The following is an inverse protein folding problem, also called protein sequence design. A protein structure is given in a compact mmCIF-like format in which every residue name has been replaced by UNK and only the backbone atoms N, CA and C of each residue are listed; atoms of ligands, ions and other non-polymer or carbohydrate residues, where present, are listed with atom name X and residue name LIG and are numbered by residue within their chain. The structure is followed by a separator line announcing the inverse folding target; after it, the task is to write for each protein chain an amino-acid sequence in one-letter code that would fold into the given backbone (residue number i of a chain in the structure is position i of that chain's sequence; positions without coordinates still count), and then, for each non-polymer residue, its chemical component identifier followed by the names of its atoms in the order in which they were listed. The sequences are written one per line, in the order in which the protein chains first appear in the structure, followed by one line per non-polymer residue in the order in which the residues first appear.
data_IF_746861888986
#
_entry.id   IF_746861888986
#
_cell.length_a   1.000
_cell.length_b   1.000
_cell.length_c   1.000
_cell.angle_alpha   90.00
_cell.angle_beta   90.00
_cell.angle_gamma   90.00
#
_symmetry.space_group_name_H-M   'P 1'
#
loop_
_entity.id
_entity.type
_entity.pdbx_description
1 polymer ?
#
# COMPACT_ATOMS: atom_id res chain seq x y z
N UNK A 1 0.82 -20.05 -21.63
CA UNK A 1 0.06 -19.54 -21.26
C UNK A 1 -0.47 -18.38 -20.39
N UNK A 2 -0.81 -17.49 -21.00
CA UNK A 2 -1.44 -15.73 -20.12
C UNK A 2 -3.21 -16.21 -19.84
N UNK A 3 -3.37 -16.21 -18.70
CA UNK A 3 -4.44 -16.67 -17.71
C UNK A 3 -5.08 -14.68 -17.37
N UNK A 4 -6.04 -14.40 -17.99
CA UNK A 4 -7.19 -13.40 -18.28
C UNK A 4 -8.42 -13.42 -17.41
N UNK A 5 -7.99 -12.06 -16.34
CA UNK A 5 -10.38 -12.26 -16.06
C UNK A 5 -10.86 -10.80 -16.47
N UNK A 6 -11.67 -10.69 -16.68
CA UNK A 6 -12.69 -9.92 -16.51
C UNK A 6 -13.57 -9.37 -15.62
N UNK A 7 -14.18 -8.05 -15.12
CA UNK A 7 -14.42 -8.02 -14.38
C UNK A 7 -15.51 -6.42 -14.69
N UNK A 8 -16.74 -7.15 -14.52
CA UNK A 8 -17.34 -5.38 -14.61
C UNK A 8 -17.63 -4.47 -13.69
N UNK A 9 -16.38 -3.22 -13.76
CA UNK A 9 -16.42 -2.17 -12.76
C UNK A 9 -17.67 -1.48 -12.40
N UNK A 10 -18.80 -1.53 -12.77
CA UNK A 10 -20.46 -1.43 -12.35
C UNK A 10 -20.60 -1.89 -10.87
N UNK A 11 -20.25 -3.02 -11.26
CA UNK A 11 -20.77 -4.32 -9.97
C UNK A 11 -19.74 -4.70 -9.12
N UNK A 12 -18.59 -4.13 -9.42
CA UNK A 12 -17.47 -4.63 -8.55
C UNK A 12 -17.31 -4.67 -6.94
N UNK A 13 -17.95 -3.64 -6.81
CA UNK A 13 -18.35 -3.07 -5.45
C UNK A 13 -19.43 -3.97 -4.61
N UNK A 14 -20.58 -4.15 -5.25
CA UNK A 14 -21.54 -5.37 -4.36
C UNK A 14 -20.89 -6.71 -4.88
N UNK A 15 -20.34 -6.97 -5.75
CA UNK A 15 -20.02 -8.52 -5.28
C UNK A 15 -18.63 -8.83 -4.48
N UNK A 16 -17.80 -7.75 -4.48
CA UNK A 16 -17.03 -7.49 -2.98
C UNK A 16 -17.86 -7.29 -1.64
N UNK A 17 -18.69 -6.93 -1.29
CA UNK A 17 -19.56 -6.51 0.10
C UNK A 17 -20.81 -8.14 0.06
N UNK A 18 -20.76 -8.81 -1.26
CA UNK A 18 -21.44 -9.79 -0.63
C UNK A 18 -21.29 -11.06 -0.89
N UNK A 19 -20.22 -11.22 -1.93
CA UNK A 19 -19.46 -12.41 -2.23
C UNK A 19 -17.51 -12.54 -2.52
N UNK A 20 -17.47 -11.69 -1.96
CA UNK A 20 -15.44 -11.27 -1.67
C UNK A 20 -14.94 -12.58 -2.14
N UNK A 21 -15.25 -13.73 -1.59
CA UNK A 21 -14.00 -14.75 -1.68
C UNK A 21 -14.17 -15.40 -2.94
N UNK A 22 -15.35 -15.46 -3.26
CA UNK A 22 -15.64 -16.02 -4.61
C UNK A 22 -14.93 -15.15 -5.90
N UNK A 23 -15.09 -14.04 -5.73
CA UNK A 23 -14.65 -13.02 -7.11
C UNK A 23 -13.14 -13.29 -6.93
N UNK A 24 -12.19 -13.05 -5.54
CA UNK A 24 -10.80 -12.83 -5.13
C UNK A 24 -10.35 -14.40 -5.47
N UNK A 25 -11.31 -15.28 -5.48
CA UNK A 25 -10.46 -16.48 -6.19
C UNK A 25 -9.99 -16.41 -7.31
N UNK A 26 -11.24 -16.14 -8.02
CA UNK A 26 -11.22 -15.99 -9.85
C UNK A 26 -9.90 -14.67 -9.96
N UNK A 27 -9.86 -13.67 -9.29
CA UNK A 27 -8.59 -13.00 -9.51
C UNK A 27 -7.25 -13.25 -8.86
N UNK A 28 -7.14 -13.98 -8.09
CA UNK A 28 -5.51 -14.54 -7.71
C UNK A 28 -4.89 -15.55 -8.59
N UNK A 29 -5.19 -16.08 -9.65
CA UNK A 29 -4.33 -16.79 -10.27
C UNK A 29 -4.46 -15.92 -12.17
N UNK A 30 -4.99 -14.34 -12.28
CA UNK A 30 -4.77 -14.27 -13.65
C UNK A 30 -3.90 -13.31 -13.47
N UNK A 31 -3.05 -13.77 -14.79
CA UNK A 31 -2.07 -12.54 -15.10
C UNK A 31 -2.35 -11.01 -15.69
N UNK A 32 -3.61 -10.89 -16.08
CA UNK A 32 -3.98 -9.53 -16.39
C UNK A 32 -5.41 -9.50 -15.99
N UNK A 33 -5.89 -8.65 -14.97
CA UNK A 33 -7.50 -8.30 -14.78
C UNK A 33 -7.65 -7.10 -15.57
N UNK A 34 -8.77 -7.30 -16.43
CA UNK A 34 -9.59 -6.13 -16.73
C UNK A 34 -10.98 -5.75 -16.59
N UNK A 35 -10.95 -4.51 -15.43
CA UNK A 35 -11.79 -4.21 -15.50
C UNK A 35 -12.92 -3.20 -16.33
N UNK A 36 -13.56 -3.53 -17.10
CA UNK A 36 -14.65 -3.33 -18.37
C UNK A 36 -15.51 -2.13 -17.81
N UNK A 37 -16.23 -1.89 -18.52
CA UNK A 37 -17.11 -0.62 -18.59
C UNK A 37 -16.70 0.59 -17.15
N UNK A 38 -15.62 0.78 -17.35
CA UNK A 38 -15.32 1.92 -16.94
C UNK A 38 -16.04 3.30 -16.55
N UNK A 39 -15.94 4.26 -15.80
CA UNK A 39 -16.74 5.63 -16.65
C UNK A 39 -16.40 6.60 -15.24
N UNK A 40 -16.57 7.80 -15.15
CA UNK A 40 -16.39 8.64 -14.73
C UNK A 40 -15.79 8.48 -12.99
N UNK A 41 -16.82 7.67 -13.01
CA UNK A 41 -17.46 7.70 -11.23
C UNK A 41 -16.53 6.27 -10.92
N UNK A 42 -15.71 5.84 -11.99
CA UNK A 42 -14.87 3.97 -11.58
C UNK A 42 -14.11 4.73 -10.48
N UNK A 43 -13.38 4.03 -9.28
CA UNK A 43 -12.57 4.70 -8.35
C UNK A 43 -11.41 3.18 -8.60
N UNK A 44 -10.67 3.70 -9.96
CA UNK A 44 -9.62 2.87 -10.15
C UNK A 44 -8.78 2.45 -9.04
N UNK A 45 -7.96 3.32 -8.17
CA UNK A 45 -7.72 3.06 -7.02
C UNK A 45 -8.15 2.14 -5.80
N UNK A 46 -9.56 2.17 -5.66
CA UNK A 46 -10.10 0.83 -4.97
C UNK A 46 -9.82 -0.19 -6.07
N UNK A 47 -10.10 -0.31 -6.84
CA UNK A 47 -10.32 -1.66 -8.07
C UNK A 47 -8.38 -2.38 -7.61
N UNK A 48 -7.63 -1.45 -7.72
CA UNK A 48 -6.23 -1.89 -7.50
C UNK A 48 -6.02 -2.28 -6.52
N UNK A 49 -6.42 -1.90 -5.49
CA UNK A 49 -5.70 -2.28 -3.62
C UNK A 49 -6.49 -3.82 -3.61
N UNK A 50 -7.57 -3.78 -3.93
CA UNK A 50 -8.43 -4.92 -3.64
C UNK A 50 -7.95 -6.80 -4.76
N UNK A 51 -7.49 -5.71 -5.66
CA UNK A 51 -6.93 -7.19 -6.44
C UNK A 51 -5.69 -7.41 -6.22
N UNK A 52 -4.71 -6.09 -5.73
CA UNK A 52 -3.51 -5.98 -5.11
C UNK A 52 -3.11 -6.65 -4.35
N UNK A 53 -3.56 -6.52 -3.20
CA UNK A 53 -3.81 -7.48 -2.07
C UNK A 53 -4.23 -8.64 -2.06
N UNK A 54 -4.71 -9.32 -3.12
CA UNK A 54 -4.64 -10.63 -3.41
C UNK A 54 -3.50 -11.46 -4.42
N UNK A 55 -3.21 -10.42 -5.47
CA UNK A 55 -2.34 -10.90 -6.61
C UNK A 55 -1.60 -9.50 -7.00
N UNK A 56 -0.24 -9.56 -6.39
CA UNK A 56 0.05 -8.01 -6.68
C UNK A 56 0.77 -8.57 -7.97
N UNK A 57 1.02 -9.41 -8.27
CA UNK A 57 1.82 -9.56 -9.86
C UNK A 57 0.87 -9.22 -11.07
N UNK A 58 -0.55 -9.25 -10.94
CA UNK A 58 -1.94 -8.94 -12.04
C UNK A 58 -1.64 -7.87 -12.42
N UNK A 59 -1.35 -7.69 -13.71
CA UNK A 59 -1.69 -6.50 -14.63
C UNK A 59 -2.91 -6.06 -14.62
N UNK A 60 -2.89 -4.45 -14.20
CA UNK A 60 -4.50 -4.28 -14.24
C UNK A 60 -4.96 -3.29 -14.98
N UNK A 61 -5.96 -3.48 -16.26
CA UNK A 61 -6.21 -2.39 -17.35
C UNK A 61 -7.71 -2.50 -17.09
N UNK A 62 -8.05 -0.85 -17.31
CA UNK A 62 -9.39 -0.15 -17.16
C UNK A 62 -9.57 0.23 -18.86
N UNK A 63 -11.13 -0.44 -19.40
CA UNK A 63 -11.61 -0.22 -20.27
C UNK A 63 -13.30 0.56 -20.00
N UNK A 64 -13.74 1.37 -20.83
CA UNK A 64 -14.13 2.29 -20.84
C UNK A 64 -15.84 1.03 -21.84
N UNK A 65 -16.78 1.61 -21.51
CA UNK A 65 -18.04 1.25 -22.22
C UNK A 65 -17.52 0.61 -23.44
N UNK A 66 -17.02 1.93 -24.69
CA UNK A 66 -17.14 2.32 -26.07
C UNK A 66 -15.50 1.38 -25.97
N UNK A 67 -15.01 0.71 -25.26
CA UNK A 67 -13.66 -0.27 -25.23
C UNK A 67 -12.31 0.58 -25.31
N UNK A 68 -12.29 1.86 -25.88
CA UNK A 68 -11.30 2.89 -25.22
C UNK A 68 -10.56 2.48 -24.13
N UNK A 69 -9.14 2.51 -23.31
CA UNK A 69 -8.70 2.52 -22.18
C UNK A 69 -8.86 4.00 -21.72
N UNK A 70 -9.16 3.67 -20.64
CA UNK A 70 -9.18 4.56 -19.36
C UNK A 70 -8.48 5.03 -18.81
N UNK A 71 -7.29 6.08 -19.60
CA UNK A 71 -6.03 6.34 -18.93
C UNK A 71 -5.71 7.69 -17.96
N UNK A 72 -6.83 7.55 -17.45
CA UNK A 72 -7.41 8.66 -15.95
C UNK A 72 -5.90 8.40 -15.07
N UNK A 73 -5.33 9.24 -14.23
CA UNK A 73 -4.66 9.20 -12.85
C UNK A 73 -5.55 8.69 -11.85
N UNK A 74 -5.08 7.76 -11.43
CA UNK A 74 -5.48 6.93 -10.56
C UNK A 74 -5.67 8.37 -9.41
N UNK A 75 -6.68 9.00 -8.33
CA UNK A 75 -6.74 9.92 -7.61
C UNK A 75 -6.54 8.82 -6.22
N UNK A 76 -5.19 9.77 -5.62
CA UNK A 76 -4.89 9.62 -4.06
C UNK A 76 -5.48 10.55 -3.25
N UNK A 77 -5.65 10.09 -2.14
CA UNK A 77 -6.24 10.45 -0.97
C UNK A 77 -5.79 11.63 -0.43
N UNK A 78 -3.99 11.55 -0.80
CA UNK A 78 -3.25 12.92 -0.31
C UNK A 78 -2.58 13.41 -1.60
N UNK A 79 -2.02 15.02 -0.73
CA UNK A 79 -1.63 15.53 -1.97
C UNK A 79 0.15 15.40 -2.06
N UNK A 80 0.35 14.67 -3.18
CA UNK A 80 2.06 14.24 -3.51
C UNK A 80 3.18 15.50 -3.98
N UNK A 81 2.00 16.77 -4.00
CA UNK A 81 3.02 18.07 -4.10
C UNK A 81 3.42 18.72 -3.02
N UNK A 82 2.93 18.57 -1.83
CA UNK A 82 2.79 19.03 0.01
C UNK A 82 4.56 18.47 0.31
N UNK A 83 5.49 19.38 0.46
CA UNK A 83 6.58 19.32 1.41
C UNK A 83 6.50 18.02 2.11
N UNK A 84 5.47 17.80 3.32
CA UNK A 84 5.50 16.92 3.68
C UNK A 84 4.06 16.05 3.41
N UNK A 85 4.14 15.07 3.01
CA UNK A 85 2.84 14.49 2.49
C UNK A 85 2.30 13.67 4.07
N UNK A 86 1.13 14.36 4.43
CA UNK A 86 0.48 13.18 5.65
C UNK A 86 -0.85 12.60 5.48
N UNK A 87 -0.13 11.53 5.85
CA UNK A 87 -0.64 9.69 5.56
C UNK A 87 -1.44 9.69 7.00
N UNK A 88 -2.97 10.01 6.62
CA UNK A 88 -3.62 9.52 7.85
C UNK A 88 -3.91 8.17 8.05
N UNK A 89 -4.53 7.69 9.05
CA UNK A 89 -4.89 6.24 9.81
C UNK A 89 -5.29 5.28 8.33
N UNK A 90 -6.54 5.90 7.76
CA UNK A 90 -7.12 5.29 6.87
C UNK A 90 -6.45 5.59 5.28
N UNK A 91 -5.74 6.44 5.45
CA UNK A 91 -4.84 6.16 3.60
C UNK A 91 -3.42 4.92 4.28
N UNK A 92 -3.20 5.19 4.91
CA UNK A 92 -1.40 4.29 5.03
C UNK A 92 -1.36 3.05 4.38
N UNK A 93 -2.65 2.15 4.22
CA UNK A 93 -2.45 1.10 3.39
C UNK A 93 -2.70 1.43 1.98
N UNK A 94 -3.52 2.41 1.63
CA UNK A 94 -3.40 3.14 0.09
C UNK A 94 -1.67 3.70 -0.46
N UNK A 95 -1.38 4.31 0.54
CA UNK A 95 -0.01 5.02 0.53
C UNK A 95 1.30 3.76 0.55
N UNK A 96 1.12 2.70 1.45
CA UNK A 96 2.27 1.91 1.70
C UNK A 96 2.12 1.03 0.01
N UNK A 97 1.01 0.60 -0.51
CA UNK A 97 0.48 0.37 -1.94
C UNK A 97 1.07 0.57 -2.82
N UNK A 98 0.71 1.79 -3.24
CA UNK A 98 1.27 2.73 -4.53
C UNK A 98 2.57 3.03 -4.19
N UNK A 99 3.05 2.88 -3.02
CA UNK A 99 4.50 3.76 -2.69
C UNK A 99 5.51 2.27 -3.38
N UNK A 100 4.69 1.29 -3.03
CA UNK A 100 5.50 -0.27 -3.34
C UNK A 100 5.51 -0.40 -4.69
N UNK A 101 3.91 -0.05 -5.10
CA UNK A 101 4.24 -0.32 -6.82
C UNK A 101 5.00 0.46 -7.54
N UNK A 102 4.90 1.76 -7.41
CA UNK A 102 5.61 2.85 -7.78
C UNK A 102 6.34 3.52 -6.78
N UNK A 103 7.39 3.21 -6.50
CA UNK A 103 8.21 3.90 -5.39
C UNK A 103 9.32 4.99 -5.77
N UNK A 104 9.89 4.85 -7.37
CA UNK A 104 10.22 6.47 -8.25
C UNK A 104 9.33 7.79 -7.79
N UNK A 105 8.18 7.26 -8.00
CA UNK A 105 6.76 8.77 -7.60
C UNK A 105 7.30 9.38 -6.09
N UNK A 106 7.79 8.46 -5.11
CA UNK A 106 7.87 9.28 -3.71
C UNK A 106 9.33 9.23 -3.57
N UNK A 107 10.54 9.35 -4.39
CA UNK A 107 11.76 9.42 -4.11
C UNK A 107 12.27 10.78 -3.79
N UNK A 108 12.65 10.85 -3.07
CA UNK A 108 13.32 12.15 -2.22
C UNK A 108 12.01 13.23 -1.36
N UNK A 109 10.98 12.52 -1.35
CA UNK A 109 9.85 13.15 -0.71
C UNK A 109 9.88 11.98 0.64
N UNK A 110 9.54 14.06 1.22
CA UNK A 110 9.16 13.24 2.93
C UNK A 110 7.82 12.77 2.80
N UNK A 111 7.11 12.06 4.08
CA UNK A 111 5.73 11.53 4.27
C UNK A 111 6.09 11.33 6.32
N UNK A 112 4.87 11.45 6.72
CA UNK A 112 4.29 12.00 7.77
C UNK A 112 3.26 10.83 8.11
N UNK A 113 3.53 10.12 9.47
CA UNK A 113 2.37 8.88 9.44
C UNK A 113 3.03 8.51 10.89
N UNK A 114 1.74 7.99 11.68
CA UNK A 114 1.96 7.37 13.19
C UNK A 114 2.34 5.53 12.52
N UNK A 115 3.16 5.33 13.27
CA UNK A 115 3.34 4.40 12.89
C UNK A 115 3.58 3.13 14.62
N UNK A 116 3.21 1.81 14.85
CA UNK A 116 3.73 0.75 15.09
C UNK A 116 5.45 0.19 15.17
N UNK A 117 6.04 0.57 16.05
CA UNK A 117 7.43 0.26 15.55
C UNK A 117 7.84 -1.25 15.86
N UNK A 118 8.20 -1.98 14.85
CA UNK A 118 8.18 -3.03 14.78
C UNK A 118 9.79 -3.50 14.36
N UNK A 119 10.69 -4.55 15.47
CA UNK A 119 12.19 -4.56 15.22
C UNK A 119 11.99 -5.76 15.52
N UNK A 120 11.97 -6.77 14.64
CA UNK A 120 12.12 -8.45 14.69
C UNK A 120 13.84 -8.65 15.25
N UNK A 121 13.62 -9.18 16.10
CA UNK A 121 15.34 -9.98 16.04
C UNK A 121 16.54 -10.12 14.96
N UNK A 122 15.84 -10.32 14.28
CA UNK A 122 16.35 -10.70 12.62
C UNK A 122 17.12 -9.45 11.59
N UNK A 123 16.59 -8.35 12.29
CA UNK A 123 16.99 -7.08 11.72
C UNK A 123 18.48 -6.68 11.87
N UNK A 124 19.15 -6.09 10.67
CA UNK A 124 20.21 -5.53 11.08
C UNK A 124 20.28 -4.53 12.05
N UNK A 125 21.70 -4.35 13.00
CA UNK A 125 21.45 -3.14 13.83
C UNK A 125 21.24 -1.48 12.61
N UNK A 126 20.66 -0.67 13.30
CA UNK A 126 20.64 0.79 12.80
C UNK A 126 19.28 0.53 11.41
N UNK A 127 18.17 -1.28 11.47
CA UNK A 127 17.00 -0.73 11.10
C UNK A 127 15.78 -1.35 11.97
N UNK A 128 14.83 -0.77 11.76
CA UNK A 128 13.52 -0.55 12.37
C UNK A 128 12.32 -0.68 11.33
N UNK A 129 11.26 -1.59 10.96
CA UNK A 129 10.38 -1.16 10.32
C UNK A 129 8.85 -0.11 11.43
N UNK A 130 8.74 1.02 11.09
CA UNK A 130 7.74 1.56 11.26
C UNK A 130 6.29 1.14 10.43
N UNK A 131 5.15 0.55 11.12
CA UNK A 131 4.70 0.08 10.11
C UNK A 131 2.83 -0.11 10.87
N UNK A 132 1.96 -0.62 10.58
CA UNK A 132 0.28 -0.45 10.58
C UNK A 132 0.11 -2.39 10.47
N UNK A 133 -0.89 -2.60 11.26
CA UNK A 133 -1.61 -3.76 10.91
C UNK A 133 -2.38 -3.36 9.77
N UNK A 134 -2.64 -3.76 8.87
CA UNK A 134 -3.32 -4.19 8.30
C UNK A 134 -4.25 -5.13 7.50
N UNK A 135 -5.67 -4.97 7.30
CA UNK A 135 -6.55 -6.14 6.76
C UNK A 135 -6.70 -6.10 5.49
N UNK A 136 -6.39 -7.36 5.40
CA UNK A 136 -5.95 -7.41 3.22
C UNK A 136 -6.93 -7.77 3.05
N UNK A 137 -8.12 -8.93 3.55
CA UNK A 137 -9.05 -9.46 3.00
C UNK A 137 -10.27 -9.72 4.21
N UNK A 138 -9.75 -10.12 5.46
CA UNK A 138 -10.73 -10.67 6.04
C UNK A 138 -10.43 -10.33 7.70
N UNK A 139 -11.19 -10.30 8.58
CA UNK A 139 -10.60 -10.47 9.90
C UNK A 139 -9.49 -11.22 10.37
N UNK A 140 -9.31 -12.22 10.10
CA UNK A 140 -8.64 -13.82 10.09
C UNK A 140 -6.60 -13.33 9.21
N UNK A 141 -6.92 -11.84 8.36
CA UNK A 141 -5.77 -11.84 7.24
C UNK A 141 -5.08 -10.79 7.96
N UNK A 142 -5.21 -10.21 9.10
CA UNK A 142 -4.27 -9.11 9.84
C UNK A 142 -3.05 -9.16 9.35
N UNK A 143 -2.30 -8.31 8.47
CA UNK A 143 -0.88 -8.15 7.95
C UNK A 143 -0.16 -7.49 8.48
N UNK A 144 0.94 -7.26 9.34
CA UNK A 144 1.82 -6.23 9.53
C UNK A 144 2.63 -5.58 7.77
N UNK A 145 2.43 -3.87 7.74
CA UNK A 145 2.89 -3.59 6.61
C UNK A 145 3.65 -2.82 7.30
N UNK A 146 4.90 -1.97 6.66
CA UNK A 146 5.30 -1.47 6.84
C UNK A 146 7.09 -1.50 5.82
N UNK A 147 7.48 -0.25 5.87
CA UNK A 147 8.79 -0.07 5.02
C UNK A 147 10.11 0.09 5.80
N UNK A 148 11.46 -0.88 5.68
CA UNK A 148 12.56 -0.59 5.97
C UNK A 148 13.00 0.85 6.37
N UNK A 149 13.42 1.03 7.58
CA UNK A 149 13.95 2.53 8.00
C UNK A 149 15.23 2.43 8.28
N UNK A 150 15.92 2.95 8.42
CA UNK A 150 17.31 3.10 8.29
C UNK A 150 17.39 4.33 9.10
N UNK A 151 18.03 3.91 10.99
CA UNK A 151 18.09 4.94 11.98
C UNK A 151 19.55 4.43 12.64
N UNK A 152 20.06 5.24 12.88
CA UNK A 152 21.18 4.72 13.81
C UNK A 152 20.66 4.74 15.37
N UNK A 153 20.05 5.35 15.58
CA UNK A 153 19.84 5.35 16.51
C UNK A 153 18.32 4.42 17.32
N UNK A 154 18.16 3.55 16.49
CA UNK A 154 17.09 2.40 16.66
C UNK A 154 16.72 2.10 18.01
N UNK A 155 17.95 1.83 18.84
CA UNK A 155 17.65 1.34 19.97
C UNK A 155 17.26 1.91 20.94
N UNK A 156 17.18 3.27 21.06
CA UNK A 156 16.83 4.40 21.72
C UNK A 156 14.85 4.37 21.52
N UNK A 157 14.31 3.12 20.81
CA UNK A 157 13.22 3.51 20.27
C UNK A 157 12.11 2.27 20.98
N UNK A 158 11.52 2.13 21.64
CA UNK A 158 11.06 0.77 22.48
C UNK A 158 10.36 0.22 21.07
N UNK A 159 10.23 -1.01 21.33
CA UNK A 159 9.66 -2.22 20.59
C UNK A 159 8.61 -2.25 20.98
N UNK A 160 7.31 -2.08 19.63
CA UNK A 160 6.18 -1.94 19.98
C UNK A 160 5.45 -0.95 20.71
N UNK A 161 6.47 0.22 20.58
CA UNK A 161 5.75 1.82 20.71
C UNK A 161 5.21 2.41 19.61
N UNK A 162 4.32 2.93 19.78
CA UNK A 162 3.37 4.06 18.72
C UNK A 162 4.44 5.47 18.82
N UNK A 163 4.46 5.56 17.61
CA UNK A 163 5.64 6.75 16.69
C UNK A 163 4.91 7.68 15.84
N UNK A 164 4.79 8.94 16.57
CA UNK A 164 4.76 9.83 14.87
C UNK A 164 5.98 9.95 14.15
N UNK A 165 6.31 9.45 13.09
CA UNK A 165 7.62 9.53 12.20
C UNK A 165 7.24 10.59 10.84
N UNK A 166 7.96 11.23 10.81
CA UNK A 166 8.32 12.25 9.45
C UNK A 166 9.67 11.58 8.90
N UNK A 167 9.65 10.96 7.66
CA UNK A 167 10.95 10.30 6.45
C UNK A 167 10.80 10.62 5.58
N UNK A 168 11.66 11.14 4.71
CA UNK A 168 12.17 10.80 3.42
C UNK A 168 12.25 9.70 2.93
N UNK A 169 11.77 9.10 2.09
CA UNK A 169 11.71 8.07 1.09
C UNK A 169 12.85 7.86 -0.17
N UNK A 170 13.41 7.07 0.30
CA UNK A 170 14.65 6.53 -0.69
C UNK A 170 14.58 5.33 -1.16
N UNK A 171 14.87 5.28 -2.84
CA UNK A 171 14.56 3.91 -3.54
C UNK A 171 15.72 3.07 -3.88
N UNK A 172 16.10 1.92 -2.63
CA UNK A 172 17.17 1.27 -2.66
C UNK A 172 17.11 -0.43 -3.00
N UNK A 173 17.99 -0.78 -3.23
CA UNK A 173 18.16 -2.54 -3.32
C UNK A 173 17.66 -2.70 -1.82
N UNK A 174 17.06 -3.79 -1.41
CA UNK A 174 16.57 -4.55 -0.12
C UNK A 174 16.20 -5.74 -0.79
N UNK A 175 17.17 -6.63 1.01
CA UNK A 175 16.91 -8.00 0.27
C UNK A 175 15.48 -8.90 0.50
N UNK A 176 14.66 -7.69 1.48
CA UNK A 176 13.21 -7.88 1.89
C UNK A 176 12.57 -7.83 0.71
N UNK A 177 12.79 -6.94 -0.30
CA UNK A 177 11.89 -6.48 -1.29
C UNK A 177 12.56 -7.39 -2.57
N UNK A 178 13.40 -8.37 -2.42
CA UNK A 178 14.41 -8.89 -3.64
C UNK A 178 14.63 -8.30 -4.90
N UNK A 179 14.87 -6.60 -4.67
CA UNK A 179 14.81 -5.74 -5.48
C UNK A 179 15.35 -4.56 -4.80
N UNK A 180 14.87 -3.50 -6.01
CA UNK A 180 14.67 -1.86 -5.28
C UNK A 180 13.27 -1.71 -4.97
N UNK A 181 13.21 -0.74 -3.81
CA UNK A 181 11.88 -0.52 -3.01
C UNK A 181 12.22 0.74 -2.29
N UNK A 182 11.22 1.17 -1.49
CA UNK A 182 11.48 1.90 -0.22
C UNK A 182 11.56 1.64 0.78
N UNK A 183 12.82 2.71 1.17
CA UNK A 183 13.59 2.63 2.45
C UNK A 183 13.03 3.74 3.07
N UNK A 184 13.01 4.31 4.27
CA UNK A 184 12.79 5.32 5.01
C UNK A 184 13.84 5.84 5.32
N UNK A 185 14.23 7.20 5.19
CA UNK A 185 15.14 7.95 6.70
C UNK A 185 14.44 8.99 7.10
N UNK A 186 14.21 8.48 8.60
CA UNK A 186 13.67 9.45 9.90
C UNK A 186 14.23 11.10 9.37
N UNK A 187 13.69 11.79 9.43
CA UNK A 187 13.61 13.40 9.67
C UNK A 187 13.49 13.84 11.17
N UNK A 188 12.16 13.30 11.71
CA UNK A 188 11.62 13.26 13.16
C UNK A 188 11.11 12.40 13.66
N UNK A 189 11.31 11.95 14.77
CA UNK A 189 10.39 10.85 15.32
C UNK A 189 10.15 11.08 16.97
N UNK A 190 8.61 11.40 16.93
CA UNK A 190 8.07 11.92 18.34
C UNK A 190 7.13 10.22 18.75
N UNK A 191 7.33 10.10 20.11
CA UNK A 191 6.52 9.14 20.91
C UNK A 191 5.35 9.49 20.40
N UNK A 192 4.06 8.75 20.41
CA UNK A 192 2.79 8.59 20.28
C UNK A 192 2.04 7.67 20.91
N UNK A 193 0.55 8.05 21.02
CA UNK A 193 -0.24 7.18 21.89
C UNK A 193 -0.82 6.19 20.54
N UNK A 194 -1.48 4.90 21.13
CA UNK A 194 -1.93 3.65 20.32
C UNK A 194 -3.59 4.56 19.91
N UNK A 195 -3.93 4.43 18.55
CA UNK A 195 -5.21 4.82 18.17
C UNK A 195 -6.45 4.19 18.65
N UNK A 196 -7.33 4.94 18.92
CA UNK A 196 -8.26 3.82 19.77
C UNK A 196 -9.32 3.22 18.76
N UNK A 197 -8.93 2.80 17.79
CA UNK A 197 -9.47 2.04 16.68
C UNK A 197 -8.68 0.61 16.30
N UNK A 198 -7.19 0.40 17.01
CA UNK A 198 -6.66 -0.67 17.12
C UNK A 198 -6.79 -1.82 17.93
#
# INVERSE_FOLDING_TARGET
VQSLATVDATTFDMYLANMRTMIMEQLFQADVVIFNRCDDSTDKGKCRRNVKAQNRKAQLVFEREDGSLDERPEELPFDLSADVIEITDADYAIWYMDCMDNPKKYEGKKVSFLALVYNPEKLKKGVFVPGRFAMTCCIEDVTFIGFKCKYADEDKIPYKSWINITAEVHVEFAREYKGKGPVLYPVSIEPAEKPEDE
#
